data_IF_480267516001
#
_entry.id   IF_480267516001
#
_cell.length_a   1.000
_cell.length_b   1.000
_cell.length_c   1.000
_cell.angle_alpha   90.00
_cell.angle_beta   90.00
_cell.angle_gamma   90.00
#
_symmetry.space_group_name_H-M   'P 1'
#
loop_
_entity.id
_entity.type
_entity.pdbx_description
1 polymer ?
#
# COMPACT_ATOMS: atom_id res chain seq x y z
N UNK A 1 22.94 -5.42 -0.38
CA UNK A 1 21.54 -5.03 0.01
C UNK A 1 20.63 -4.23 -1.03
N UNK A 2 19.51 -4.50 -1.42
CA UNK A 2 19.55 -4.14 -2.86
C UNK A 2 18.16 -2.57 -2.96
N UNK A 3 18.81 -1.58 -3.34
CA UNK A 3 17.79 -0.59 -3.51
C UNK A 3 15.76 -1.19 -4.09
N UNK A 4 15.47 -0.61 -3.66
CA UNK A 4 14.24 -0.36 -3.82
C UNK A 4 13.42 1.00 -5.15
N UNK A 5 12.89 0.57 -5.85
CA UNK A 5 12.98 1.38 -7.29
C UNK A 5 11.59 1.68 -7.14
N UNK A 6 11.33 2.94 -6.77
CA UNK A 6 9.57 3.49 -7.12
C UNK A 6 9.41 4.07 -8.47
N UNK A 7 9.87 4.54 -9.78
CA UNK A 7 9.91 4.67 -10.93
C UNK A 7 11.16 4.04 -11.61
N UNK A 8 10.96 3.58 -12.74
CA UNK A 8 11.80 3.35 -13.32
C UNK A 8 12.50 4.11 -14.46
N UNK A 9 11.09 5.33 -15.03
CA UNK A 9 12.02 6.56 -15.59
C UNK A 9 12.79 6.94 -14.45
N UNK A 10 14.33 7.26 -15.01
CA UNK A 10 15.00 7.90 -13.92
C UNK A 10 15.48 7.12 -12.95
N UNK A 11 15.54 5.89 -12.66
CA UNK A 11 15.82 4.85 -11.55
C UNK A 11 15.91 5.54 -10.31
N UNK A 12 14.47 5.85 -10.19
CA UNK A 12 14.20 6.78 -8.60
C UNK A 12 14.34 5.68 -7.48
N UNK A 13 14.40 5.55 -6.11
CA UNK A 13 14.01 5.37 -5.41
C UNK A 13 13.18 5.61 -4.55
N UNK A 14 12.35 4.49 -3.38
CA UNK A 14 11.09 4.53 -2.49
C UNK A 14 11.74 5.66 -2.05
N UNK A 15 12.70 5.58 -1.73
CA UNK A 15 13.69 6.49 -0.25
C UNK A 15 13.28 8.40 -0.88
N UNK A 16 13.76 8.03 -1.93
CA UNK A 16 13.77 9.47 -2.97
C UNK A 16 12.08 9.90 -3.23
N UNK A 17 11.32 8.72 -3.74
CA UNK A 17 10.28 9.10 -4.09
C UNK A 17 9.66 9.52 -2.93
N UNK A 18 9.41 8.70 -1.86
CA UNK A 18 8.63 9.32 -0.65
C UNK A 18 9.33 10.37 0.08
N UNK A 19 10.64 10.66 0.68
CA UNK A 19 10.83 11.91 0.96
C UNK A 19 10.44 13.18 0.10
N UNK A 20 10.70 12.75 -0.84
CA UNK A 20 10.42 14.00 -1.73
C UNK A 20 9.10 14.86 -1.98
N UNK A 21 7.78 13.61 -2.02
CA UNK A 21 6.69 13.90 -1.78
C UNK A 21 6.55 14.47 -0.04
N UNK A 22 7.16 14.19 0.65
CA UNK A 22 6.80 14.45 2.00
C UNK A 22 7.11 15.81 1.82
N UNK A 23 8.33 16.52 1.47
CA UNK A 23 9.22 17.52 1.28
C UNK A 23 8.03 18.84 0.78
N UNK A 24 7.30 18.62 -0.01
CA UNK A 24 6.12 19.05 -0.81
C UNK A 24 5.05 18.86 -0.35
N UNK A 25 4.31 17.98 0.73
CA UNK A 25 3.05 18.00 1.43
C UNK A 25 2.98 19.13 2.03
N UNK A 26 4.00 19.31 3.30
CA UNK A 26 4.50 20.36 3.92
C UNK A 26 4.04 21.70 3.66
N UNK A 27 3.41 21.92 2.41
CA UNK A 27 3.13 23.44 1.70
C UNK A 27 1.61 23.37 1.84
N UNK A 28 0.99 21.80 1.44
CA UNK A 28 -0.12 21.55 1.08
C UNK A 28 -1.06 21.95 2.95
N UNK A 29 -0.34 21.16 3.65
CA UNK A 29 -1.18 20.96 4.99
C UNK A 29 -1.09 22.52 5.87
N UNK A 30 -0.17 23.29 5.45
CA UNK A 30 -0.70 24.91 5.63
C UNK A 30 -1.50 25.56 5.50
N UNK A 31 -1.95 25.36 4.04
CA UNK A 31 -2.81 25.84 3.16
C UNK A 31 -4.26 25.29 2.85
N UNK A 32 -4.54 24.04 3.19
CA UNK A 32 -6.02 23.28 3.28
C UNK A 32 -6.23 22.89 4.51
N UNK A 33 -5.75 23.21 6.04
CA UNK A 33 -6.56 22.72 7.19
C UNK A 33 -7.13 21.69 6.93
N UNK A 34 -6.44 20.68 6.91
CA UNK A 34 -6.52 18.93 6.68
C UNK A 34 -5.47 18.42 7.91
N UNK A 35 -5.45 16.93 8.46
CA UNK A 35 -5.29 16.43 9.43
C UNK A 35 -3.67 15.93 8.68
N UNK A 36 -2.92 16.99 9.29
CA UNK A 36 -1.10 16.55 8.68
C UNK A 36 -0.72 15.27 9.57
N UNK A 37 -1.15 14.76 9.63
CA UNK A 37 -0.85 12.91 10.85
C UNK A 37 -1.24 12.34 9.79
N UNK A 38 -2.24 12.65 9.16
CA UNK A 38 -2.83 11.67 7.95
C UNK A 38 -2.65 11.34 6.77
N UNK A 39 -1.85 12.84 6.31
CA UNK A 39 -1.69 13.32 5.18
C UNK A 39 -0.10 13.04 5.37
N UNK A 40 0.98 12.92 5.74
CA UNK A 40 1.51 12.45 5.91
C UNK A 40 2.11 10.92 6.11
N UNK A 41 1.03 10.17 6.54
CA UNK A 41 1.48 8.74 7.09
C UNK A 41 0.83 8.29 5.26
N UNK A 42 0.02 8.97 5.05
CA UNK A 42 -0.42 8.35 3.41
C UNK A 42 0.49 8.44 2.62
N UNK A 43 0.77 10.16 2.46
CA UNK A 43 2.28 9.65 1.76
C UNK A 43 3.73 9.02 1.80
N UNK A 44 3.69 8.91 3.53
CA UNK A 44 5.04 7.84 3.91
C UNK A 44 4.53 6.79 3.17
N UNK A 45 3.50 5.94 2.99
CA UNK A 45 3.13 4.66 3.27
C UNK A 45 2.27 4.07 2.00
N UNK A 46 2.09 4.55 1.39
CA UNK A 46 1.17 4.37 0.38
C UNK A 46 2.02 3.44 -1.06
N UNK A 47 3.34 3.58 -0.42
CA UNK A 47 4.29 2.91 -1.99
C UNK A 47 5.01 1.66 -1.39
N UNK A 48 4.80 0.86 0.10
CA UNK A 48 5.26 -0.11 0.51
C UNK A 48 5.52 -1.19 -0.26
N UNK A 49 3.80 -1.68 -0.94
CA UNK A 49 3.57 -2.24 -1.76
C UNK A 49 5.13 -2.61 -3.30
N UNK A 50 5.48 -1.90 -3.29
CA UNK A 50 6.88 -1.62 -4.21
C UNK A 50 7.78 -2.48 -3.62
N UNK A 51 7.90 -3.06 -2.86
CA UNK A 51 9.21 -3.79 -2.01
C UNK A 51 8.51 -5.31 -3.14
N UNK A 52 7.59 -5.57 -3.58
CA UNK A 52 7.31 -6.85 -3.66
C UNK A 52 8.32 -6.95 -4.61
N UNK A 53 8.53 -8.68 -4.79
CA UNK A 53 9.84 -8.99 -5.88
C UNK A 53 9.06 -9.27 -7.34
N UNK A 54 7.58 -9.17 -7.53
CA UNK A 54 6.61 -9.15 -8.55
C UNK A 54 6.59 -7.90 -9.36
N UNK A 55 6.84 -6.48 -8.35
CA UNK A 55 6.99 -5.28 -8.82
C UNK A 55 8.24 -5.06 -9.14
N UNK A 56 9.30 -5.00 -8.31
CA UNK A 56 10.76 -4.82 -8.71
C UNK A 56 11.51 -5.71 -9.62
N UNK A 57 10.73 -6.57 -10.01
CA UNK A 57 11.31 -7.68 -11.17
C UNK A 57 10.48 -7.41 -12.21
N UNK A 58 9.46 -7.55 -12.35
CA UNK A 58 8.48 -7.97 -13.63
C UNK A 58 7.97 -6.19 -14.25
N UNK A 59 8.11 -5.36 -13.08
CA UNK A 59 7.17 -4.15 -13.45
C UNK A 59 8.43 -2.91 -13.52
N UNK A 60 9.29 -2.97 -12.81
CA UNK A 60 10.67 -2.31 -12.74
C UNK A 60 11.95 -2.85 -13.51
N UNK A 61 11.87 -3.56 -13.15
CA UNK A 61 13.34 -4.32 -14.28
C UNK A 61 14.47 -4.35 -13.39
N UNK A 62 14.10 -4.18 -12.29
CA UNK A 62 15.35 -4.32 -11.42
C UNK A 62 16.04 -5.36 -10.89
N UNK A 63 16.71 -6.22 -11.57
CA UNK A 63 16.90 -7.88 -12.23
C UNK A 63 17.67 -8.18 -10.96
N UNK A 64 18.36 -7.09 -10.10
CA UNK A 64 19.91 -7.20 -9.03
C UNK A 64 18.74 -6.80 -7.64
N UNK A 65 17.43 -7.28 -7.60
CA UNK A 65 16.06 -7.01 -6.25
C UNK A 65 16.60 -8.38 -6.06
N UNK A 66 16.96 -8.19 -4.60
CA UNK A 66 16.60 -9.32 -3.85
C UNK A 66 15.30 -9.21 -2.47
N UNK A 67 14.99 -9.84 -1.73
CA UNK A 67 14.63 -11.61 -2.13
C UNK A 67 14.12 -11.28 -3.89
N UNK A 68 14.39 -12.87 -4.10
CA UNK A 68 13.59 -12.89 -5.81
C UNK A 68 12.79 -14.17 -4.96
N UNK A 69 11.23 -14.15 -5.32
CA UNK A 69 10.28 -14.79 -5.19
C UNK A 69 9.50 -14.76 -6.56
N UNK A 70 8.49 -16.17 -6.61
CA UNK A 70 7.66 -15.66 -7.89
C UNK A 70 6.26 -15.51 -6.75
N UNK A 71 5.91 -13.99 -6.84
CA UNK A 71 4.69 -13.69 -6.37
C UNK A 71 3.76 -13.40 -7.42
N UNK A 72 2.52 -13.38 -7.47
CA UNK A 72 1.03 -12.62 -7.94
C UNK A 72 1.38 -11.18 -8.25
N UNK A 73 0.84 -10.91 -9.43
CA UNK A 73 1.17 -9.44 -9.59
C UNK A 73 -0.05 -8.66 -9.23
N UNK A 74 0.30 -8.24 -7.82
CA UNK A 74 -1.28 -7.58 -7.17
C UNK A 74 -0.84 -6.17 -7.56
N UNK A 75 -1.73 -5.53 -7.69
CA UNK A 75 -1.55 -3.76 -7.31
C UNK A 75 -0.71 -3.66 -6.24
N UNK A 76 0.43 -2.93 -6.34
CA UNK A 76 0.99 -1.98 -5.52
C UNK A 76 0.65 -2.04 -4.14
N UNK A 77 -0.49 -0.65 -4.62
CA UNK A 77 -1.27 -0.11 -3.71
C UNK A 77 -2.29 -1.20 -2.63
N UNK A 78 -2.69 -2.25 -2.86
CA UNK A 78 -3.19 -3.91 -2.28
C UNK A 78 -1.55 -3.69 -1.24
N UNK A 79 -0.84 -4.24 -2.10
CA UNK A 79 0.08 -4.67 -1.47
C UNK A 79 0.81 -3.94 -0.17
N UNK A 80 0.60 -2.49 -0.39
CA UNK A 80 1.20 -1.98 0.76
C UNK A 80 0.44 -1.58 2.02
N UNK A 81 -0.67 -2.10 2.09
CA UNK A 81 -1.81 -2.20 3.47
C UNK A 81 -1.16 -3.77 4.32
N UNK A 82 -0.46 -4.92 3.68
CA UNK A 82 0.45 -5.70 4.18
C UNK A 82 1.51 -5.43 4.94
N UNK A 83 2.28 -4.30 4.85
CA UNK A 83 3.70 -3.66 5.29
C UNK A 83 2.91 -2.77 6.39
N UNK A 84 1.72 -2.46 6.61
CA UNK A 84 1.55 -1.35 7.77
C UNK A 84 1.05 -2.00 9.02
N UNK A 85 1.65 -1.43 9.85
CA UNK A 85 1.13 -2.64 11.65
C UNK A 85 -0.11 -1.10 12.11
N UNK A 86 -1.25 -1.82 11.80
CA UNK A 86 -2.20 -0.80 12.18
C UNK A 86 -2.69 -0.34 13.51
N UNK A 87 -2.17 -1.03 14.55
CA UNK A 87 -2.47 -0.83 15.80
C UNK A 87 -0.90 0.37 16.08
N UNK A 88 -0.17 0.84 14.75
CA UNK A 88 0.68 1.96 15.48
C UNK A 88 -0.38 3.30 14.75
N UNK A 89 -0.51 3.22 14.35
CA UNK A 89 -2.09 3.64 13.86
C UNK A 89 -3.27 4.52 14.77
N UNK A 90 -3.49 5.64 14.85
CA UNK A 90 -4.43 6.29 15.27
C UNK A 90 -6.42 5.47 14.76
N UNK A 91 -6.50 4.98 15.34
CA UNK A 91 -8.17 4.38 15.47
C UNK A 91 -8.76 5.26 14.31
N UNK A 92 -9.22 6.14 14.39
CA UNK A 92 -10.31 6.73 13.83
C UNK A 92 -9.51 7.35 12.27
N UNK A 93 -8.45 6.98 11.94
CA UNK A 93 -7.54 7.57 10.92
C UNK A 93 -7.46 5.98 10.11
N UNK A 94 -7.62 4.60 11.05
CA UNK A 94 -7.04 3.83 9.98
C UNK A 94 -7.86 3.48 8.70
N UNK A 95 -9.34 3.58 8.74
CA UNK A 95 -9.61 3.48 7.76
C UNK A 95 -9.45 4.36 6.41
N UNK A 96 -9.28 5.66 6.89
CA UNK A 96 -9.30 6.89 5.70
C UNK A 96 -7.92 6.31 5.36
N UNK A 97 -6.74 6.06 6.36
CA UNK A 97 -5.77 5.88 5.76
C UNK A 97 -5.38 4.56 4.79
N UNK A 98 -6.11 3.68 5.05
CA UNK A 98 -6.09 2.57 4.30
C UNK A 98 -6.44 2.56 2.82
N UNK A 99 -7.94 3.21 2.65
CA UNK A 99 -8.42 3.62 1.35
C UNK A 99 -7.49 4.92 0.71
N UNK A 100 -7.01 5.87 1.48
CA UNK A 100 -6.10 6.46 0.34
C UNK A 100 -5.05 5.44 -0.03
N UNK A 101 -4.23 4.90 0.62
CA UNK A 101 -3.11 4.18 0.24
C UNK A 101 -3.83 3.02 -0.57
N UNK A 102 -4.89 2.28 -0.68
CA UNK A 102 -5.47 1.28 -1.54
C UNK A 102 -5.65 1.67 -2.98
N UNK A 103 -6.15 2.90 -3.39
CA UNK A 103 -6.84 4.01 -4.06
C UNK A 103 -6.16 4.93 -4.59
N UNK A 104 -5.14 5.51 -3.96
CA UNK A 104 -3.95 5.95 -5.02
C UNK A 104 -3.46 5.79 -6.46
N UNK A 105 -4.09 4.60 -7.21
CA UNK A 105 -3.91 4.21 -8.27
C UNK A 105 -5.14 3.41 -8.37
N UNK A 106 -6.22 4.46 -9.51
CA UNK A 106 -7.24 3.77 -10.16
C UNK A 106 -6.78 2.10 -10.64
N UNK A 107 -7.53 1.14 -11.04
CA UNK A 107 -7.89 0.32 -11.63
C UNK A 107 -9.39 -0.49 -11.97
N UNK A 108 -9.20 -0.86 -13.20
CA UNK A 108 -11.01 -1.34 -13.38
C UNK A 108 -11.28 -2.51 -12.41
N UNK A 109 -10.37 -3.20 -12.02
CA UNK A 109 -10.77 -5.06 -11.20
C UNK A 109 -10.19 -4.55 -9.82
N UNK A 110 -10.23 -3.34 -8.84
CA UNK A 110 -10.68 -3.06 -7.89
C UNK A 110 -11.59 -4.01 -7.16
N UNK A 111 -12.80 -3.90 -7.83
CA UNK A 111 -13.70 -4.68 -6.75
C UNK A 111 -13.89 -5.99 -6.75
N UNK A 112 -12.92 -6.39 -7.97
CA UNK A 112 -12.96 -8.29 -7.55
C UNK A 112 -11.86 -8.12 -6.56
N UNK A 113 -10.53 -7.40 -6.79
CA UNK A 113 -9.82 -7.68 -5.55
C UNK A 113 -9.90 -7.16 -4.00
N UNK A 114 -11.12 -6.39 -3.96
CA UNK A 114 -11.23 -6.13 -2.19
C UNK A 114 -12.42 -7.04 -2.37
N UNK A 115 -13.28 -7.41 -2.77
CA UNK A 115 -14.33 -8.48 -2.85
C UNK A 115 -14.21 -10.06 -2.08
N UNK A 116 -12.56 -9.99 -2.52
CA UNK A 116 -12.02 -11.66 -2.31
C UNK A 116 -11.87 -13.01 -3.51
N UNK A 117 -12.96 -12.31 -4.55
CA UNK A 117 -13.06 -12.54 -5.67
C UNK A 117 -11.85 -13.07 -6.50
N UNK A 118 -10.70 -12.63 -6.66
CA UNK A 118 -9.48 -12.07 -7.21
C UNK A 118 -8.85 -13.40 -6.81
N UNK A 119 -8.46 -14.47 -7.17
CA UNK A 119 -7.11 -15.63 -6.88
C UNK A 119 -6.02 -15.15 -6.34
N UNK A 120 -5.50 -13.71 -7.65
CA UNK A 120 -4.28 -13.56 -7.42
C UNK A 120 -3.40 -12.94 -5.76
N UNK A 121 -4.26 -11.58 -5.34
CA UNK A 121 -4.58 -11.58 -4.41
C UNK A 121 -4.35 -12.36 -2.84
N UNK A 122 -5.59 -13.25 -2.73
CA UNK A 122 -5.20 -14.16 -1.98
C UNK A 122 -3.80 -14.98 -1.72
N UNK A 123 -3.70 -16.16 -3.24
CA UNK A 123 -2.65 -16.51 -3.13
C UNK A 123 -1.03 -15.95 -3.06
N UNK A 124 -1.58 -14.29 -3.59
CA UNK A 124 -0.07 -13.32 -2.47
C UNK A 124 -0.13 -13.62 -1.43
N UNK A 125 -1.16 -13.17 -0.41
CA UNK A 125 -0.85 -13.14 0.83
C UNK A 125 -0.58 -14.66 1.48
N UNK A 126 -1.19 -15.53 1.11
CA UNK A 126 -0.84 -17.12 1.00
C UNK A 126 0.35 -17.56 1.40
N UNK A 127 1.47 -16.69 0.00
CA UNK A 127 2.96 -16.67 0.04
C UNK A 127 3.08 -16.31 0.99
N UNK A 128 2.89 -15.20 1.19
CA UNK A 128 3.54 -14.20 1.83
C UNK A 128 3.67 -14.90 3.54
N UNK A 129 2.31 -15.08 4.16
CA UNK A 129 2.04 -16.10 5.36
C UNK A 129 3.27 -17.26 5.08
N UNK A 130 3.09 -18.27 4.38
CA UNK A 130 3.99 -19.73 4.36
C UNK A 130 5.50 -19.31 4.39
N UNK A 131 5.78 -18.20 3.92
CA UNK A 131 6.88 -18.08 3.78
C UNK A 131 8.03 -16.46 4.81
N UNK A 132 8.40 -17.02 5.89
CA UNK A 132 8.49 -16.14 6.80
C UNK A 132 10.13 -15.36 6.37
N UNK A 133 11.09 -15.91 6.11
CA UNK A 133 12.45 -15.70 5.84
C UNK A 133 12.14 -14.38 4.22
N UNK A 134 11.20 -14.61 3.60
CA UNK A 134 10.75 -13.65 2.50
C UNK A 134 10.25 -12.18 3.20
N UNK A 135 9.07 -12.62 4.41
CA UNK A 135 8.47 -11.62 5.12
C UNK A 135 9.33 -10.53 5.29
N UNK A 136 10.37 -11.17 6.19
CA UNK A 136 11.18 -10.71 7.05
C UNK A 136 12.58 -9.79 6.15
N UNK A 137 13.00 -10.55 5.03
CA UNK A 137 13.48 -9.90 4.08
C UNK A 137 12.94 -8.95 3.75
N UNK A 138 11.76 -8.64 3.36
CA UNK A 138 10.93 -7.88 2.67
C UNK A 138 10.60 -6.49 3.57
N UNK A 139 10.30 -6.98 4.60
CA UNK A 139 10.54 -5.71 5.79
C UNK A 139 11.33 -4.98 6.39
N UNK A 140 12.73 -6.21 6.16
CA UNK A 140 13.99 -5.29 6.31
C UNK A 140 13.84 -4.40 5.58
N UNK A 141 14.15 -4.75 4.08
CA UNK A 141 14.46 -3.91 3.52
C UNK A 141 13.86 -2.24 3.31
N UNK A 142 12.29 -2.68 3.19
CA UNK A 142 11.16 -1.46 3.70
C UNK A 142 11.92 -0.71 5.14
N UNK A 143 12.06 -1.18 6.15
CA UNK A 143 12.92 -0.52 7.34
C UNK A 143 13.94 0.13 7.07
N UNK A 144 15.27 -0.39 6.61
CA UNK A 144 16.69 -0.01 6.01
C UNK A 144 16.26 1.36 5.05
N UNK A 145 15.61 1.47 4.10
CA UNK A 145 14.94 2.33 3.09
C UNK A 145 14.60 3.95 4.12
N UNK A 146 13.86 3.52 5.29
CA UNK A 146 13.42 4.36 5.60
C UNK A 146 14.44 5.43 6.90
N UNK A 147 14.89 4.23 7.35
CA UNK A 147 16.22 4.37 8.75
C UNK A 147 17.13 5.71 7.96
N UNK A 148 17.77 4.99 6.45
CA UNK A 148 18.53 5.87 6.02
C UNK A 148 18.13 7.24 5.03
N UNK A 149 16.38 8.03 6.01
CA UNK A 149 16.30 8.88 5.55
C UNK A 149 15.95 9.95 6.99
N UNK A 150 16.05 10.92 7.19
CA UNK A 150 15.56 11.61 8.43
C UNK A 150 14.44 11.99 8.51
N UNK A 151 13.58 12.16 7.09
CA UNK A 151 12.26 12.28 7.09
C UNK A 151 11.03 10.96 7.18
N UNK A 152 12.03 9.82 7.09
CA UNK A 152 11.09 8.81 7.07
C UNK A 152 11.60 7.88 7.86
N UNK A 153 12.52 8.13 8.53
CA UNK A 153 13.14 7.17 9.91
C UNK A 153 11.77 6.89 11.04
N UNK A 154 10.92 8.17 11.15
CA UNK A 154 9.82 8.23 12.22
C UNK A 154 8.58 7.36 11.98
N UNK A 155 9.03 6.73 10.60
CA UNK A 155 7.76 6.08 10.51
C UNK A 155 8.21 4.36 10.19
N UNK A 156 8.96 3.88 10.46
CA UNK A 156 9.77 2.43 10.53
C UNK A 156 9.15 1.72 11.98
N UNK A 157 8.52 1.91 12.63
CA UNK A 157 7.51 1.69 13.97
C UNK A 157 6.03 0.99 13.29
N UNK A 158 6.03 1.56 11.81
CA UNK A 158 4.63 1.45 11.71
C UNK A 158 4.89 0.02 10.58
N UNK A 159 6.02 0.20 9.80
CA UNK A 159 6.95 -0.48 8.72
C UNK A 159 6.85 -1.99 9.23
N UNK A 160 5.70 -2.79 8.72
CA UNK A 160 5.56 -3.97 9.63
C UNK A 160 4.61 -5.16 8.51
N UNK A 161 4.88 -6.51 8.71
CA UNK A 161 3.85 -7.39 8.23
C UNK A 161 2.30 -7.89 9.37
N UNK A 162 1.12 -7.33 8.32
CA UNK A 162 0.35 -6.85 8.91
C UNK A 162 -0.43 -8.69 8.78
N UNK A 163 0.13 -9.65 9.90
CA UNK A 163 -0.17 -10.89 9.37
C UNK A 163 -2.22 -11.13 9.83
N UNK A 164 -2.63 -10.49 10.47
CA UNK A 164 -3.88 -10.59 10.46
C UNK A 164 -4.98 -10.20 9.59
N UNK A 165 -4.52 -9.27 8.26
CA UNK A 165 -4.84 -8.56 7.10
C UNK A 165 -4.27 -10.04 6.25
N UNK A 166 -2.74 -10.30 5.76
CA UNK A 166 -2.65 -11.16 5.17
C UNK A 166 -3.73 -12.87 5.12
N UNK A 167 -4.00 -12.92 6.80
CA UNK A 167 -4.74 -14.27 7.29
C UNK A 167 -5.99 -14.49 6.79
N UNK A 168 -6.33 -12.97 6.86
CA UNK A 168 -8.10 -12.59 6.54
C UNK A 168 -8.07 -12.42 4.86
N UNK A 169 -7.06 -12.31 4.00
CA UNK A 169 -7.34 -11.74 2.17
C UNK A 169 -6.87 -13.55 2.17
N UNK A 170 -5.77 -13.94 2.75
CA UNK A 170 -5.67 -15.61 2.60
C UNK A 170 -6.96 -16.61 2.54
N UNK A 171 -8.20 -16.39 3.72
CA UNK A 171 -9.40 -16.69 3.36
C UNK A 171 -10.04 -16.71 1.96
N UNK A 172 -9.89 -15.71 1.49
CA UNK A 172 -10.60 -15.04 1.01
C UNK A 172 -11.96 -14.01 0.97
N UNK A 173 -11.63 -13.49 1.89
CA UNK A 173 -12.75 -12.41 2.51
C UNK A 173 -12.40 -10.76 1.96
N UNK A 174 -13.48 -10.33 2.43
CA UNK A 174 -13.56 -9.02 1.53
C UNK A 174 -13.65 -8.26 2.62
N UNK A 175 -12.03 -6.69 1.81
CA UNK A 175 -11.84 -6.29 2.70
C UNK A 175 -12.51 -5.02 2.12
N UNK A 176 -13.57 -4.75 2.46
CA UNK A 176 -14.29 -3.83 2.66
C UNK A 176 -14.91 -2.99 3.77
N UNK A 177 -14.70 -3.80 4.72
CA UNK A 177 -14.57 -3.19 5.99
C UNK A 177 -13.53 -2.38 6.56
N UNK A 178 -12.20 -2.55 5.87
CA UNK A 178 -10.99 -1.72 6.20
C UNK A 178 -10.56 -0.74 5.43
N UNK A 179 -11.00 -1.18 3.85
CA UNK A 179 -10.99 0.44 2.57
C UNK A 179 -12.48 0.76 2.53
N UNK A 180 -12.89 1.67 2.02
CA UNK A 180 -13.46 2.70 1.58
C UNK A 180 -13.33 2.92 -0.24
N UNK A 181 -13.86 2.34 -0.99
CA UNK A 181 -13.41 2.95 -2.38
C UNK A 181 -14.27 4.18 -2.59
N UNK A 182 -13.44 5.12 -3.20
CA UNK A 182 -13.98 6.93 -3.12
C UNK A 182 -14.51 6.63 -4.24
N UNK A 183 -14.84 5.75 -5.30
CA UNK A 183 -15.78 5.89 -6.18
C UNK A 183 -17.52 5.72 -5.53
N UNK A 184 -17.62 4.65 -5.19
CA UNK A 184 -18.82 4.10 -4.47
C UNK A 184 -19.62 5.43 -4.15
N UNK A 185 -18.79 6.90 -3.42
CA UNK A 185 -18.87 7.67 -3.21
C UNK A 185 -19.38 8.80 -4.37
N UNK A 186 -18.72 8.62 -5.15
CA UNK A 186 -18.82 9.47 -6.49
C UNK A 186 -20.47 8.87 -7.45
N UNK A 187 -20.38 8.18 -7.41
CA UNK A 187 -21.81 7.81 -7.69
C UNK A 187 -22.67 7.50 -7.29
N UNK A 188 -22.88 8.25 -5.60
CA UNK A 188 -24.13 8.28 -4.79
C UNK A 188 -25.26 9.06 -5.39
N UNK A 189 -24.72 10.19 -5.90
CA UNK A 189 -25.83 11.24 -6.23
C UNK A 189 -26.47 11.01 -7.51
N UNK A 190 -25.35 10.14 -8.65
CA UNK A 190 -26.20 9.49 -9.85
C UNK A 190 -26.84 8.56 -9.78
N UNK A 191 -26.85 7.47 -8.30
CA UNK A 191 -27.98 6.45 -8.29
C UNK A 191 -28.91 7.19 -7.75
N UNK A 192 -28.74 7.92 -6.79
CA UNK A 192 -30.17 9.06 -6.18
C UNK A 192 -31.32 9.25 -7.20
N UNK A 193 -30.42 9.43 -8.43
CA UNK A 193 -30.88 10.15 -9.65
C UNK A 193 -31.55 9.23 -10.69
N UNK A 194 -31.68 7.65 -10.29
CA UNK A 194 -31.96 6.71 -10.82
C UNK A 194 -33.22 5.86 -10.67
N UNK A 195 -33.66 6.26 -9.63
CA UNK A 195 -34.97 6.12 -9.19
C UNK A 195 -34.84 4.37 -8.54
N UNK A 196 -36.29 4.01 -8.30
CA UNK A 196 -36.17 2.58 -8.01
C UNK A 196 -36.05 1.83 -8.83
N UNK A 197 -35.51 0.89 -9.29
CA UNK A 197 -35.93 -0.24 -10.68
C UNK A 197 -37.01 -0.90 -10.21
N UNK A 198 -38.00 -0.51 -11.38
CA UNK A 198 -39.27 -1.10 -11.32
C UNK A 198 -39.03 -2.51 -12.06
#
# INVERSE_FOLDING_TARGET
MTEIIAKSKNWISLQKHTSGLLENIALIVEKCGVDKELIEHSCALHDLGKASPAFQIASIGNFDYAPKALLPNVPHSLVSLLFILPEKIIEKHRRILFSSIAFHHWRDNFSELISGVDDGFRELAKRLLENEELRKHLVQNLKTCFESDDKLRKYTEIVGFNTELAEYISEGADIMHIVTPPYLGYFLPQRINLGPAV
#
